data_IF_355011246768
#
_entry.id   IF_355011246768
#
_cell.length_a   1.000
_cell.length_b   1.000
_cell.length_c   1.000
_cell.angle_alpha   90.00
_cell.angle_beta   90.00
_cell.angle_gamma   90.00
#
_symmetry.space_group_name_H-M   'P 1'
#
loop_
_entity.id
_entity.type
_entity.pdbx_description
1 polymer ?
#
# COMPACT_ATOMS: atom_id res chain seq x y z
N UNK A 1 -16.64 15.27 -25.38
CA UNK A 1 -16.80 14.60 -23.92
C UNK A 1 -15.51 15.27 -23.03
N UNK A 2 -14.99 16.25 -22.66
CA UNK A 2 -13.89 16.43 -21.58
C UNK A 2 -14.68 15.44 -20.31
N UNK A 3 -14.07 14.36 -20.18
CA UNK A 3 -13.60 13.73 -18.83
C UNK A 3 -13.14 15.51 -17.50
N UNK A 4 -13.95 15.38 -16.37
CA UNK A 4 -13.80 16.70 -15.61
C UNK A 4 -11.58 15.65 -14.99
N UNK A 5 -11.35 16.35 -15.12
CA UNK A 5 -10.00 16.28 -14.93
C UNK A 5 -9.60 15.56 -13.50
N UNK A 6 -11.35 15.47 -12.67
CA UNK A 6 -10.82 14.68 -11.08
C UNK A 6 -11.63 13.78 -11.41
N UNK A 7 -12.23 13.43 -12.39
CA UNK A 7 -13.15 11.94 -12.12
C UNK A 7 -11.92 10.68 -12.27
N UNK A 8 -11.14 10.73 -12.48
CA UNK A 8 -9.76 9.59 -12.70
C UNK A 8 -9.14 10.17 -11.07
N UNK A 9 -8.73 10.95 -10.56
CA UNK A 9 -8.72 10.71 -9.28
C UNK A 9 -9.62 10.20 -8.16
N UNK A 10 -10.90 10.63 -8.36
CA UNK A 10 -12.10 9.96 -7.33
C UNK A 10 -12.08 8.20 -7.58
N UNK A 11 -11.96 7.54 -9.31
CA UNK A 11 -11.88 6.35 -9.33
C UNK A 11 -11.23 5.81 -8.98
N UNK A 12 -10.04 6.25 -8.50
CA UNK A 12 -8.51 6.22 -7.90
C UNK A 12 -8.44 5.69 -6.56
N UNK A 13 -8.89 7.01 -5.84
CA UNK A 13 -8.91 6.86 -4.48
C UNK A 13 -10.03 5.45 -4.07
N UNK A 14 -11.30 5.16 -5.24
CA UNK A 14 -12.48 4.38 -4.51
C UNK A 14 -11.52 2.67 -4.80
N UNK A 15 -10.93 2.56 -5.55
CA UNK A 15 -9.77 1.28 -6.14
C UNK A 15 -8.88 1.32 -5.30
N UNK A 16 -8.16 2.27 -4.74
CA UNK A 16 -7.28 2.16 -3.57
C UNK A 16 -7.91 1.85 -2.44
N UNK A 17 -8.69 2.36 -2.00
CA UNK A 17 -9.42 1.98 -0.76
C UNK A 17 -9.35 0.63 -0.88
N UNK A 18 -10.12 0.37 -1.96
CA UNK A 18 -10.54 -1.24 -2.30
C UNK A 18 -9.31 -2.35 -2.53
N UNK A 19 -7.79 -1.28 -2.75
CA UNK A 19 -7.01 -2.33 -2.93
C UNK A 19 -6.67 -2.84 -1.18
N UNK A 20 -6.51 -1.37 -0.70
CA UNK A 20 -5.98 -1.41 0.91
C UNK A 20 -6.50 -2.01 1.81
N UNK A 21 -8.27 -1.94 1.64
CA UNK A 21 -8.82 -2.98 2.02
C UNK A 21 -8.66 -4.62 1.92
N UNK A 22 -8.52 -5.06 0.80
CA UNK A 22 -8.19 -6.51 0.37
C UNK A 22 -6.41 -6.38 0.67
N UNK A 23 -5.55 -5.31 0.95
CA UNK A 23 -4.12 -6.11 1.31
C UNK A 23 -4.27 -6.45 2.75
N UNK A 24 -5.32 -5.60 3.32
CA UNK A 24 -5.58 -6.06 5.28
C UNK A 24 -6.19 -7.07 5.59
N UNK A 25 -7.31 -7.10 4.56
CA UNK A 25 -8.31 -8.67 4.91
C UNK A 25 -6.97 -9.95 4.33
N UNK A 26 -6.31 -10.01 3.69
CA UNK A 26 -5.18 -10.61 2.74
C UNK A 26 -4.67 -11.50 4.38
N UNK A 27 -4.20 -10.13 5.63
CA UNK A 27 -2.84 -10.83 6.10
C UNK A 27 -3.96 -11.12 7.75
N UNK A 28 -5.39 -10.97 7.37
CA UNK A 28 -6.22 -11.26 8.77
C UNK A 28 -7.13 -12.34 8.69
N UNK A 29 -7.33 -12.67 7.45
CA UNK A 29 -8.44 -13.67 6.97
C UNK A 29 -8.26 -14.89 6.71
N UNK A 30 -8.02 -16.14 7.49
CA UNK A 30 -7.44 -17.42 7.42
C UNK A 30 -8.16 -17.85 6.28
N UNK A 31 -7.03 -18.86 5.99
CA UNK A 31 -7.21 -19.34 4.02
C UNK A 31 -6.66 -18.35 2.71
N UNK A 32 -6.59 -17.03 3.05
CA UNK A 32 -5.78 -16.25 2.01
C UNK A 32 -4.40 -16.84 1.53
N UNK A 33 -3.79 -16.58 0.18
CA UNK A 33 -2.11 -16.86 0.48
C UNK A 33 -1.51 -16.48 1.34
N UNK A 34 -1.44 -15.01 1.36
CA UNK A 34 -0.72 -14.11 2.32
C UNK A 34 -0.82 -14.68 3.68
N UNK A 35 -1.94 -14.93 4.59
CA UNK A 35 -2.07 -15.24 5.54
C UNK A 35 -1.42 -16.79 5.96
N UNK A 36 -1.56 -17.67 4.66
CA UNK A 36 -1.42 -18.89 5.04
C UNK A 36 0.43 -19.07 4.96
N UNK A 37 0.78 -17.85 3.79
CA UNK A 37 1.95 -17.52 3.56
C UNK A 37 2.77 -17.23 5.06
N UNK A 38 2.54 -16.65 5.99
CA UNK A 38 2.68 -16.07 7.09
C UNK A 38 2.86 -17.17 8.40
N UNK A 39 1.44 -17.64 8.45
CA UNK A 39 1.70 -18.63 9.71
C UNK A 39 2.49 -19.85 9.17
N UNK A 40 2.50 -19.87 7.96
CA UNK A 40 3.53 -21.22 7.81
C UNK A 40 5.26 -20.75 8.05
N UNK A 41 5.25 -19.61 7.59
CA UNK A 41 6.78 -19.96 7.63
C UNK A 41 6.92 -19.20 9.35
N UNK A 42 6.17 -18.54 9.94
CA UNK A 42 6.43 -18.07 11.20
C UNK A 42 6.75 -19.75 12.19
N UNK A 43 6.12 -20.98 11.44
CA UNK A 43 6.31 -22.26 12.06
C UNK A 43 7.60 -23.07 12.06
N UNK A 44 8.00 -22.46 10.76
CA UNK A 44 9.39 -22.60 10.72
C UNK A 44 10.78 -21.65 11.18
N UNK A 45 10.24 -20.95 11.37
CA UNK A 45 11.09 -19.40 11.59
C UNK A 45 10.48 -18.42 12.08
N UNK A 46 10.57 -18.68 13.53
CA UNK A 46 10.17 -16.84 14.55
C UNK A 46 10.59 -15.84 14.13
N UNK A 47 11.41 -15.57 13.64
CA UNK A 47 12.21 -14.11 13.12
C UNK A 47 10.64 -13.34 12.18
N UNK A 48 9.86 -14.47 11.86
CA UNK A 48 8.76 -14.29 10.95
C UNK A 48 7.84 -13.46 11.59
N UNK A 49 7.68 -12.97 12.70
CA UNK A 49 6.59 -13.18 13.58
C UNK A 49 7.11 -11.85 13.44
N UNK A 50 7.87 -11.14 13.34
CA UNK A 50 7.78 -9.48 13.49
C UNK A 50 7.69 -9.09 12.22
N UNK A 51 7.85 -9.89 11.29
CA UNK A 51 7.95 -9.49 9.46
C UNK A 51 6.25 -9.42 9.21
N UNK A 52 5.46 -10.12 10.00
CA UNK A 52 3.89 -10.61 9.72
C UNK A 52 3.61 -9.13 10.79
N UNK A 53 4.06 -8.91 11.67
CA UNK A 53 3.27 -7.53 12.58
C UNK A 53 3.52 -6.83 11.47
N UNK A 54 4.71 -6.23 11.19
CA UNK A 54 5.26 -5.64 10.33
C UNK A 54 4.26 -5.04 9.06
N UNK A 55 4.07 -6.38 8.67
CA UNK A 55 2.76 -6.45 7.46
C UNK A 55 1.26 -5.93 8.01
N UNK A 56 1.01 -6.53 8.87
CA UNK A 56 -0.50 -5.64 10.07
C UNK A 56 0.17 -4.15 10.28
N UNK A 57 0.87 -3.48 10.55
CA UNK A 57 1.11 -2.29 11.03
C UNK A 57 1.70 -1.62 9.70
N UNK A 58 1.70 -1.97 8.40
CA UNK A 58 1.91 -1.51 7.29
C UNK A 58 0.09 -1.38 6.44
N UNK A 59 -0.24 -2.50 6.43
CA UNK A 59 -1.84 -2.51 6.09
C UNK A 59 -2.52 -1.63 6.89
N UNK A 60 -2.59 -1.46 8.30
CA UNK A 60 -3.19 -0.13 8.63
C UNK A 60 -3.13 1.36 8.23
N UNK A 61 -1.76 1.39 8.45
CA UNK A 61 -0.92 2.54 7.96
C UNK A 61 -1.83 2.84 6.58
N UNK A 62 -1.39 2.26 5.20
CA UNK A 62 -2.32 2.16 4.78
C UNK A 62 -3.60 2.37 4.29
N UNK A 63 -4.14 1.88 5.17
CA UNK A 63 -5.83 2.00 5.03
C UNK A 63 -5.67 3.74 5.73
N UNK A 64 -5.10 4.02 7.02
CA UNK A 64 -5.12 5.39 7.09
C UNK A 64 -5.19 6.40 5.97
N UNK A 65 -3.75 5.89 5.24
CA UNK A 65 -3.53 6.94 4.24
C UNK A 65 -4.42 6.88 2.75
N UNK A 66 -6.16 6.49 3.16
CA UNK A 66 -6.44 6.29 2.49
C UNK A 66 -7.15 7.70 2.52
N UNK A 67 -7.02 8.12 3.26
CA UNK A 67 -8.12 9.57 4.06
C UNK A 67 -7.46 10.91 3.16
N UNK A 68 -5.96 10.88 3.42
CA UNK A 68 -5.35 12.07 2.16
C UNK A 68 -5.69 11.38 0.97
N UNK A 69 -5.56 10.56 0.68
CA UNK A 69 -6.17 10.03 -1.31
C UNK A 69 -7.46 10.65 -1.39
N UNK A 70 -8.29 10.45 -0.44
CA UNK A 70 -9.83 11.07 -0.38
C UNK A 70 -9.74 12.24 -0.72
N UNK A 71 -9.05 12.88 0.54
CA UNK A 71 -8.84 14.59 0.83
C UNK A 71 -8.29 15.36 -0.47
N UNK A 72 -7.27 14.54 -1.13
CA UNK A 72 -6.85 15.00 -2.64
C UNK A 72 -7.94 15.34 -3.67
N UNK A 73 -8.57 13.74 -3.67
CA UNK A 73 -9.46 13.58 -4.89
C UNK A 73 -10.79 15.04 -4.73
N UNK A 74 -11.32 14.98 -3.31
CA UNK A 74 -12.11 15.96 -2.86
C UNK A 74 -11.97 17.44 -2.88
N UNK A 75 -10.79 17.62 -3.02
CA UNK A 75 -10.27 19.20 -2.28
C UNK A 75 -10.32 19.43 -1.42
N UNK A 76 -10.96 18.81 -0.02
CA UNK A 76 -10.80 19.14 1.12
C UNK A 76 -10.05 19.05 1.60
N UNK A 77 -9.60 20.21 2.54
CA UNK A 77 -8.26 20.45 3.38
C UNK A 77 -8.16 20.98 4.84
N UNK A 78 -8.54 19.94 5.65
CA UNK A 78 -8.20 20.24 7.18
C UNK A 78 -7.19 20.97 7.44
N UNK A 79 -7.36 21.79 8.56
CA UNK A 79 -6.03 21.91 9.37
C UNK A 79 -5.28 20.91 9.81
N UNK A 80 -4.32 20.55 9.30
CA UNK A 80 -3.37 19.46 10.05
C UNK A 80 -2.21 18.77 9.19
N UNK A 81 -1.68 19.76 8.32
CA UNK A 81 -0.61 19.49 7.25
C UNK A 81 0.51 18.38 8.22
N UNK A 82 0.94 19.16 9.05
CA UNK A 82 2.22 17.79 10.11
C UNK A 82 1.70 16.64 10.00
N UNK A 83 0.25 16.08 10.43
CA UNK A 83 -0.24 15.23 10.84
C UNK A 83 0.12 14.11 9.40
N UNK A 84 0.01 14.63 8.29
CA UNK A 84 -0.28 14.07 7.32
C UNK A 84 1.10 13.54 6.73
N UNK A 85 2.17 15.02 7.06
CA UNK A 85 3.68 14.64 6.75
C UNK A 85 3.80 13.01 7.48
N UNK A 86 3.51 13.00 9.01
CA UNK A 86 4.12 12.77 9.85
C UNK A 86 3.56 10.74 9.32
N UNK A 87 2.41 11.06 8.42
CA UNK A 87 1.63 9.88 8.27
C UNK A 87 2.26 9.04 6.96
N UNK A 88 2.93 10.07 6.39
CA UNK A 88 3.01 9.71 5.01
C UNK A 88 4.84 8.85 5.26
N UNK A 89 5.64 9.51 6.10
CA UNK A 89 6.93 9.19 6.47
C UNK A 89 6.71 7.72 6.97
N UNK A 90 5.93 7.83 8.26
CA UNK A 90 6.07 6.54 8.75
C UNK A 90 5.20 5.17 7.89
N UNK A 91 4.51 5.85 6.97
CA UNK A 91 3.76 4.77 6.03
C UNK A 91 4.93 3.93 5.12
N UNK A 92 5.88 5.19 4.50
CA UNK A 92 7.23 4.74 3.38
C UNK A 92 7.96 3.62 4.34
N UNK A 93 8.35 4.05 5.97
CA UNK A 93 8.74 3.14 6.63
C UNK A 93 7.81 1.72 7.03
N UNK A 94 7.25 2.08 6.91
CA UNK A 94 5.99 0.61 7.37
C UNK A 94 6.06 -0.13 6.15
N UNK A 95 6.07 0.37 4.54
CA UNK A 95 5.36 -0.37 3.80
C UNK A 95 6.91 -0.80 2.91
N UNK A 96 8.02 -0.08 3.45
CA UNK A 96 9.18 -0.95 3.45
C UNK A 96 9.84 -2.31 4.26
N UNK A 97 9.18 -2.42 4.82
CA UNK A 97 9.08 -3.47 6.10
C UNK A 97 7.82 -4.38 5.71
N UNK A 98 7.31 -3.87 5.38
CA UNK A 98 5.85 -4.96 5.23
C UNK A 98 5.20 -5.89 3.89
N UNK A 99 6.08 -5.13 2.97
CA UNK A 99 5.89 -6.02 2.19
C UNK A 99 7.14 -7.00 1.50
N UNK A 100 7.05 -7.69 2.61
CA UNK A 100 8.19 -8.65 2.55
C UNK A 100 7.24 -10.22 1.49
N UNK A 101 5.95 -9.99 1.86
CA UNK A 101 5.34 -11.21 0.82
C UNK A 101 5.81 -10.91 -0.74
N UNK A 102 5.54 -9.75 -0.81
CA UNK A 102 5.78 -8.97 -2.48
C UNK A 102 6.96 -9.26 -2.60
N UNK A 103 7.78 -8.67 -1.72
CA UNK A 103 9.20 -8.98 -2.31
C UNK A 103 9.98 -10.37 -2.61
N UNK A 104 9.77 -11.24 -1.61
CA UNK A 104 9.98 -12.93 -1.88
C UNK A 104 9.07 -13.53 -3.41
N UNK A 105 7.62 -13.27 -3.07
CA UNK A 105 7.02 -13.69 -4.38
C UNK A 105 8.22 -12.89 -5.68
N UNK A 106 8.45 -11.68 -5.75
CA UNK A 106 8.95 -11.09 -6.86
C UNK A 106 10.54 -11.69 -7.09
N UNK A 107 11.12 -11.57 -6.05
CA UNK A 107 12.69 -12.40 -6.04
C UNK A 107 12.48 -14.06 -6.24
N UNK A 108 11.47 -14.64 -6.12
CA UNK A 108 11.11 -16.16 -6.52
C UNK A 108 10.84 -15.75 -8.04
N UNK A 109 10.21 -15.28 -8.52
CA UNK A 109 9.98 -15.00 -9.86
C UNK A 109 11.34 -14.59 -10.99
N UNK A 110 11.99 -13.62 -10.43
CA UNK A 110 13.09 -13.29 -11.07
C UNK A 110 13.99 -14.00 -11.33
N UNK A 111 13.95 -15.64 -10.29
CA UNK A 111 14.81 -16.97 -10.43
C UNK A 111 14.16 -17.65 -11.67
N UNK A 112 13.44 -17.74 -11.96
CA UNK A 112 12.55 -17.97 -12.97
C UNK A 112 11.88 -18.15 -14.47
N UNK A 113 11.18 -16.92 -14.01
CA UNK A 113 10.38 -15.89 -14.80
C UNK A 113 10.65 -14.67 -15.20
N UNK A 114 11.46 -14.05 -15.68
CA UNK A 114 12.43 -12.74 -14.94
C UNK A 114 11.28 -12.21 -15.32
N UNK A 115 10.37 -12.06 -16.63
CA UNK A 115 9.71 -11.17 -17.50
C UNK A 115 7.83 -11.15 -16.84
N UNK A 116 8.32 -12.06 -15.73
CA UNK A 116 6.49 -12.25 -14.53
C UNK A 116 7.46 -11.93 -13.50
N UNK A 117 8.84 -11.01 -13.17
CA UNK A 117 8.64 -10.68 -11.86
C UNK A 117 8.60 -9.48 -12.70
N UNK A 118 9.36 -8.20 -13.88
CA UNK A 118 9.35 -6.82 -14.49
C UNK A 118 7.85 -6.99 -14.20
N UNK A 119 6.78 -7.84 -14.62
CA UNK A 119 5.51 -7.09 -14.87
C UNK A 119 5.18 -6.99 -13.95
N UNK A 120 5.29 -7.77 -12.36
CA UNK A 120 4.76 -7.91 -10.91
C UNK A 120 5.64 -6.22 -10.26
N UNK A 121 6.45 -6.48 -10.65
CA UNK A 121 7.08 -4.71 -10.05
C UNK A 121 6.86 -3.45 -10.26
N UNK A 122 6.56 -3.64 -11.93
CA UNK A 122 5.31 -2.55 -12.58
C UNK A 122 4.11 -2.50 -11.89
N UNK A 123 3.93 -3.38 -11.98
CA UNK A 123 2.16 -3.75 -11.43
C UNK A 123 1.99 -2.58 -9.89
N UNK A 124 2.83 -3.09 -9.11
CA UNK A 124 3.36 -2.74 -7.96
C UNK A 124 3.36 -0.92 -7.58
N UNK A 125 4.53 -0.70 -8.32
CA UNK A 125 4.71 0.97 -8.73
C UNK A 125 3.38 1.63 -9.02
N UNK A 126 2.71 0.65 -10.33
CA UNK A 126 1.32 1.85 -10.98
C UNK A 126 -0.24 1.95 -10.04
N UNK A 127 0.19 0.33 -9.01
CA UNK A 127 -1.16 0.59 -8.29
C UNK A 127 -0.40 1.96 -6.88
N UNK A 128 0.49 1.63 -6.35
CA UNK A 128 0.87 1.80 -4.88
C UNK A 128 1.12 3.65 -5.47
N UNK A 129 2.23 3.85 -6.17
CA UNK A 129 2.67 5.13 -6.75
C UNK A 129 2.12 6.39 -6.84
N UNK A 130 0.44 6.27 -7.57
CA UNK A 130 -0.15 7.42 -7.36
C UNK A 130 -0.93 7.80 -5.91
N UNK A 131 -0.80 7.07 -4.90
CA UNK A 131 -1.23 6.91 -3.68
C UNK A 131 -0.18 7.89 -2.97
N UNK A 132 1.05 7.67 -3.49
CA UNK A 132 2.08 8.21 -2.51
C UNK A 132 2.56 9.41 -3.21
N UNK A 133 2.50 9.39 -4.34
CA UNK A 133 1.85 10.77 -5.45
C UNK A 133 0.68 11.77 -4.69
N UNK A 134 -0.22 11.39 -4.39
CA UNK A 134 -1.35 12.25 -3.75
C UNK A 134 -1.30 12.55 -2.45
N UNK A 135 -1.02 11.68 -1.71
CA UNK A 135 -0.77 12.12 -0.42
C UNK A 135 0.40 12.84 -0.27
N UNK A 136 1.68 12.63 -0.62
CA UNK A 136 2.60 13.87 -0.96
C UNK A 136 1.99 15.24 -1.77
N UNK A 137 1.50 15.48 -2.46
CA UNK A 137 0.94 16.50 -2.80
C UNK A 137 -0.16 17.08 -2.27
N UNK A 138 -0.74 16.45 -1.22
CA UNK A 138 -1.51 16.47 -0.09
C UNK A 138 -0.66 17.33 0.90
N UNK A 139 0.54 16.54 1.46
CA UNK A 139 0.87 16.73 2.67
C UNK A 139 1.96 18.12 2.71
N UNK A 140 2.82 18.08 1.23
CA UNK A 140 3.64 19.16 0.98
C UNK A 140 2.98 20.17 0.09
N UNK A 141 1.84 20.17 -0.58
CA UNK A 141 1.26 21.14 -1.94
C UNK A 141 1.08 22.23 -1.24
N UNK A 142 1.94 23.44 -1.79
CA UNK A 142 1.36 24.91 -1.53
C UNK A 142 0.59 25.51 -1.81
N UNK A 143 -0.81 25.99 -1.27
CA UNK A 143 -1.96 26.75 -2.32
C UNK A 143 -1.43 27.44 -3.37
#
# INVERSE_FOLDING_TARGET
MRIPRRLGSRIYAFFFAWLALSQMLGLLVPGTKQYVYYHVMIAFLRSTEKVYHAALASSVLTMIAVIPVFLFAFDARPKGLWLWRGLLIVRLFADLWGHNFEWQMIKSFAATEPLAAGLSLGSLLLLIGPSYYTHFRYAFGRK
#
